data_IF_127161984849
#
_entry.id   IF_127161984849
#
_cell.length_a   1.000
_cell.length_b   1.000
_cell.length_c   1.000
_cell.angle_alpha   90.00
_cell.angle_beta   90.00
_cell.angle_gamma   90.00
#
_symmetry.space_group_name_H-M   'P 1'
#
loop_
_entity.id
_entity.type
_entity.pdbx_description
1 polymer ?
#
# COMPACT_ATOMS: atom_id res chain seq x y z
N UNK A 1 1.98 15.35 -22.17
CA UNK A 1 2.74 15.16 -20.58
C UNK A 1 3.28 13.67 -20.80
N UNK A 2 4.36 14.18 -20.50
CA UNK A 2 5.65 12.83 -19.66
C UNK A 2 4.81 11.42 -18.98
N UNK A 3 5.18 10.74 -19.12
CA UNK A 3 5.05 9.25 -18.91
C UNK A 3 6.02 8.95 -18.08
N UNK A 4 5.08 9.06 -16.87
CA UNK A 4 5.89 8.41 -15.35
C UNK A 4 6.52 7.03 -15.71
N UNK A 5 7.66 6.32 -15.51
CA UNK A 5 8.46 5.13 -15.27
C UNK A 5 8.80 4.70 -14.15
N UNK A 6 9.14 3.42 -13.70
CA UNK A 6 10.03 3.64 -12.26
C UNK A 6 11.43 4.01 -11.88
N UNK A 7 11.76 4.47 -13.24
CA UNK A 7 13.08 5.66 -12.87
C UNK A 7 12.51 6.85 -12.23
N UNK A 8 11.50 7.40 -12.93
CA UNK A 8 11.02 9.03 -12.60
C UNK A 8 10.01 8.46 -11.24
N UNK A 9 10.06 7.69 -10.65
CA UNK A 9 9.16 7.43 -9.25
C UNK A 9 10.14 7.38 -8.48
N UNK A 10 11.54 6.52 -8.77
CA UNK A 10 12.93 7.01 -7.84
C UNK A 10 13.16 8.22 -7.66
N UNK A 11 12.82 8.88 -8.06
CA UNK A 11 13.27 10.53 -8.26
C UNK A 11 12.32 10.91 -7.30
N UNK A 12 11.24 10.83 -7.22
CA UNK A 12 10.14 11.35 -6.13
C UNK A 12 10.03 10.72 -4.97
N UNK A 13 10.90 9.31 -5.05
CA UNK A 13 10.98 8.59 -3.79
C UNK A 13 12.26 8.55 -3.39
N UNK A 14 13.42 8.08 -2.10
CA UNK A 14 14.51 7.78 -2.15
C UNK A 14 14.11 6.64 -1.69
N UNK A 15 14.61 5.64 -2.56
CA UNK A 15 14.57 4.61 -2.34
C UNK A 15 15.98 3.67 -1.99
N UNK A 16 16.93 4.89 -1.46
CA UNK A 16 18.41 3.80 -1.29
C UNK A 16 17.75 3.39 0.50
N UNK A 17 18.03 2.08 0.22
CA UNK A 17 18.04 1.33 1.85
C UNK A 17 19.05 1.63 2.76
N UNK A 18 19.09 2.58 3.40
CA UNK A 18 19.81 2.71 5.16
C UNK A 18 18.97 2.12 6.22
N UNK A 19 19.45 0.79 5.99
CA UNK A 19 18.72 0.49 7.92
C UNK A 19 19.19 0.90 8.85
N UNK A 20 18.30 1.19 9.89
CA UNK A 20 18.74 1.29 11.28
C UNK A 20 19.29 0.63 12.20
N UNK A 21 20.27 0.63 12.51
CA UNK A 21 21.18 -0.92 12.99
C UNK A 21 20.30 -1.33 14.32
N UNK A 22 19.59 -0.65 15.03
CA UNK A 22 18.89 -0.82 15.64
C UNK A 22 17.33 -2.17 15.57
N UNK A 23 17.00 -1.04 14.77
CA UNK A 23 15.41 -1.47 14.46
C UNK A 23 15.37 -2.14 13.16
N UNK A 24 16.20 -2.28 12.42
CA UNK A 24 16.41 -2.92 10.94
C UNK A 24 14.97 -2.74 9.81
N UNK A 25 14.72 -1.54 10.24
CA UNK A 25 13.80 -0.80 9.30
C UNK A 25 14.49 0.98 8.90
N UNK A 26 13.81 1.06 7.41
CA UNK A 26 13.65 2.15 6.94
C UNK A 26 12.29 2.52 6.73
N UNK A 27 12.32 4.25 6.85
CA UNK A 27 11.28 4.86 6.62
C UNK A 27 10.90 5.53 5.13
N UNK A 28 10.05 5.54 4.51
CA UNK A 28 10.03 5.98 3.07
C UNK A 28 9.36 6.94 2.89
N UNK A 29 9.15 8.46 3.22
CA UNK A 29 7.92 9.15 2.69
C UNK A 29 8.08 9.71 1.44
N UNK A 30 6.59 9.05 1.18
CA UNK A 30 5.93 9.44 -0.06
C UNK A 30 5.35 11.10 -0.31
N UNK A 31 5.28 11.67 -1.36
CA UNK A 31 5.24 12.66 -1.93
C UNK A 31 4.15 13.04 -2.22
N UNK A 32 3.32 12.43 -1.28
CA UNK A 32 1.80 12.75 -0.84
C UNK A 32 0.90 12.59 0.16
N UNK A 33 0.05 13.23 0.71
CA UNK A 33 -0.30 13.45 2.35
C UNK A 33 -1.54 12.37 2.34
N UNK A 34 -1.83 11.77 3.54
CA UNK A 34 -2.96 11.35 3.86
C UNK A 34 -4.32 11.88 3.44
N UNK A 35 -5.79 11.05 3.27
CA UNK A 35 -6.62 11.50 2.93
C UNK A 35 -7.55 12.83 3.61
N UNK A 36 -6.61 13.09 5.04
CA UNK A 36 -7.24 14.20 5.21
C UNK A 36 -5.96 15.53 5.12
N UNK A 37 -5.00 15.29 4.59
CA UNK A 37 -4.34 15.89 4.15
C UNK A 37 -3.31 16.85 5.38
N UNK A 38 -3.26 16.09 6.41
CA UNK A 38 -2.64 16.54 7.48
C UNK A 38 -1.17 16.09 7.47
N UNK A 39 -0.79 14.69 7.07
CA UNK A 39 0.55 14.57 7.26
C UNK A 39 0.75 13.63 5.87
N UNK A 40 2.57 13.68 5.65
CA UNK A 40 2.53 12.77 4.51
C UNK A 40 2.72 11.25 4.64
N UNK A 41 1.81 10.79 3.59
CA UNK A 41 2.22 9.06 3.87
C UNK A 41 3.81 8.53 3.67
N UNK A 42 3.99 7.75 5.05
CA UNK A 42 5.43 6.68 4.54
C UNK A 42 5.04 5.28 5.28
N UNK A 43 5.83 4.46 4.21
CA UNK A 43 5.92 3.55 4.38
C UNK A 43 7.20 2.81 4.99
N UNK A 44 7.35 1.17 5.40
CA UNK A 44 8.75 0.94 6.32
C UNK A 44 8.82 -0.19 5.55
N UNK A 45 10.58 -0.26 5.52
CA UNK A 45 10.81 -1.20 4.84
C UNK A 45 11.36 -2.09 6.04
N UNK A 46 11.02 -3.64 6.14
CA UNK A 46 11.96 -4.37 7.73
C UNK A 46 12.41 -5.01 6.74
N UNK A 47 13.71 -5.68 7.26
CA UNK A 47 14.41 -6.80 7.33
C UNK A 47 13.47 -7.86 7.62
N UNK A 48 13.64 -9.11 7.83
CA UNK A 48 12.98 -10.38 8.09
C UNK A 48 14.20 -11.50 8.20
N UNK A 49 13.80 -12.22 8.80
CA UNK A 49 14.90 -13.41 9.39
C UNK A 49 15.55 -13.93 8.06
N UNK A 50 16.71 -14.07 7.75
CA UNK A 50 17.55 -14.38 6.44
C UNK A 50 17.94 -13.35 5.82
N UNK A 51 17.71 -12.22 6.10
CA UNK A 51 17.81 -10.41 5.08
C UNK A 51 16.80 -10.27 4.25
N UNK A 52 15.67 -11.06 4.43
CA UNK A 52 14.36 -10.94 3.38
C UNK A 52 14.11 -9.74 4.06
N UNK A 53 13.57 -8.37 2.62
CA UNK A 53 12.79 -7.61 3.05
C UNK A 53 11.54 -7.36 2.62
N UNK A 54 10.57 -6.49 3.32
CA UNK A 54 9.33 -6.35 3.50
C UNK A 54 8.55 -5.00 3.74
N UNK A 55 7.90 -4.58 2.72
CA UNK A 55 7.18 -3.11 2.60
C UNK A 55 5.98 -3.48 3.56
N UNK A 56 5.91 -2.22 4.23
CA UNK A 56 4.61 -2.24 4.85
C UNK A 56 4.17 -0.82 4.89
N UNK A 57 2.69 -0.66 5.19
CA UNK A 57 2.15 0.86 5.29
C UNK A 57 2.10 1.21 6.65
N UNK A 58 1.93 0.43 7.74
CA UNK A 58 2.44 1.08 9.04
C UNK A 58 0.87 1.74 9.56
N UNK A 59 -0.39 0.72 8.52
CA UNK A 59 -1.53 1.31 9.00
C UNK A 59 -2.14 2.67 8.47
N UNK A 60 -1.13 2.93 7.43
CA UNK A 60 -1.59 3.66 6.80
C UNK A 60 -2.79 3.75 5.93
N UNK A 61 -2.96 2.72 5.13
CA UNK A 61 -4.19 2.40 4.34
C UNK A 61 -5.33 1.94 4.65
N UNK A 62 -5.40 1.47 6.26
CA UNK A 62 -6.23 1.38 7.25
C UNK A 62 -6.79 2.42 7.69
N UNK A 63 -6.30 3.69 7.83
CA UNK A 63 -6.36 4.64 8.68
C UNK A 63 -7.16 5.48 7.65
N UNK A 64 -6.76 5.56 6.70
CA UNK A 64 -7.77 6.27 5.29
C UNK A 64 -8.95 5.90 5.04
N UNK A 65 -9.20 4.42 4.60
CA UNK A 65 -10.38 3.83 4.75
C UNK A 65 -11.30 3.88 6.01
N UNK A 66 -10.98 3.95 6.96
CA UNK A 66 -11.35 3.77 7.99
C UNK A 66 -12.18 5.81 8.50
N UNK A 67 -11.10 6.48 7.99
CA UNK A 67 -11.53 8.06 7.99
C UNK A 67 -12.50 8.09 6.73
N UNK A 68 -12.54 7.85 5.34
CA UNK A 68 -13.48 7.83 4.67
C UNK A 68 -15.09 7.09 5.23
N UNK A 69 -14.95 6.19 5.95
CA UNK A 69 -16.30 5.13 6.19
C UNK A 69 -16.68 5.84 7.65
N UNK A 70 -15.97 6.66 8.40
CA UNK A 70 -16.35 7.32 9.46
C UNK A 70 -17.46 7.39 9.33
N UNK A 71 -18.63 7.38 10.50
CA UNK A 71 -20.10 7.84 10.61
C UNK A 71 -21.01 6.79 9.61
N UNK A 72 -20.75 5.65 9.08
CA UNK A 72 -21.13 4.79 8.02
C UNK A 72 -21.05 2.99 8.73
N UNK A 73 -21.50 3.00 10.25
CA UNK A 73 -21.55 1.70 10.28
C UNK A 73 -21.71 0.81 9.77
N UNK A 74 -23.02 0.86 8.79
CA UNK A 74 -23.76 -0.42 8.31
C UNK A 74 -23.05 -0.52 7.18
N UNK A 75 -21.92 0.07 6.20
CA UNK A 75 -21.08 -0.42 5.57
C UNK A 75 -19.72 -0.88 5.67
N UNK A 76 -19.34 -1.14 6.82
CA UNK A 76 -18.16 -1.44 7.35
C UNK A 76 -17.75 -2.68 6.97
N UNK A 77 -18.60 -3.50 7.11
CA UNK A 77 -18.95 -5.12 7.04
C UNK A 77 -17.73 -5.34 5.41
N UNK A 78 -18.80 -4.36 4.64
CA UNK A 78 -18.85 -4.48 3.25
C UNK A 78 -17.55 -4.28 2.61
N UNK A 79 -16.93 -3.14 3.72
CA UNK A 79 -15.58 -2.77 3.57
C UNK A 79 -14.53 -3.38 3.56
N UNK A 80 -14.85 -4.53 4.90
CA UNK A 80 -13.71 -5.26 5.33
C UNK A 80 -13.82 -6.62 4.39
N UNK A 81 -14.62 -7.05 3.93
CA UNK A 81 -14.44 -7.78 2.59
C UNK A 81 -14.55 -7.56 1.43
N UNK A 82 -14.25 -6.53 0.98
CA UNK A 82 -13.75 -5.61 -0.28
C UNK A 82 -12.10 -5.40 -0.06
N UNK A 83 -12.04 -5.20 0.91
CA UNK A 83 -10.57 -5.06 1.74
C UNK A 83 -9.43 -6.35 1.43
N UNK A 84 -10.33 -7.24 1.83
CA UNK A 84 -9.61 -8.37 2.13
C UNK A 84 -9.34 -9.35 0.67
N UNK A 85 -10.79 -8.80 -0.35
CA UNK A 85 -10.07 -9.34 -2.01
C UNK A 85 -9.37 -8.22 -2.64
N UNK A 86 -9.14 -7.09 -1.94
CA UNK A 86 -8.10 -6.68 -2.57
C UNK A 86 -6.78 -6.82 -2.67
N UNK A 87 -6.48 -7.17 -0.64
CA UNK A 87 -5.28 -7.30 -0.21
C UNK A 87 -4.51 -9.15 -1.19
N UNK A 88 -6.00 -9.54 -1.27
CA UNK A 88 -5.71 -10.68 -1.78
C UNK A 88 -5.15 -10.47 -3.41
N UNK A 89 -5.97 -9.91 -4.12
CA UNK A 89 -5.39 -9.80 -5.49
C UNK A 89 -3.96 -8.81 -5.74
N UNK A 90 -3.48 -7.81 -4.66
CA UNK A 90 -2.54 -7.81 -4.67
C UNK A 90 -1.40 -9.00 -4.70
N UNK A 91 -1.71 -9.71 -3.64
CA UNK A 91 -0.72 -10.87 -2.99
C UNK A 91 0.16 -10.03 -1.39
N UNK A 92 -0.51 -9.35 -1.14
CA UNK A 92 -0.38 -8.65 0.06
C UNK A 92 -0.70 -9.66 1.18
N UNK A 93 -0.66 -9.19 2.51
CA UNK A 93 -1.44 -9.88 3.31
C UNK A 93 -1.23 -9.24 4.59
N UNK A 94 -2.67 -9.14 5.55
CA UNK A 94 -2.53 -8.11 6.85
C UNK A 94 -2.20 -8.72 7.87
N UNK A 95 -1.43 -7.80 8.40
CA UNK A 95 -0.99 -8.05 10.06
C UNK A 95 -0.91 -7.30 10.87
N UNK A 96 -1.11 -7.58 12.48
CA UNK A 96 -0.76 -6.27 12.93
C UNK A 96 -0.08 -5.29 13.04
N UNK A 97 0.74 -5.22 11.99
CA UNK A 97 1.58 -4.19 11.52
C UNK A 97 1.00 -3.27 10.82
N UNK A 98 0.27 -3.95 9.64
CA UNK A 98 -0.25 -3.09 8.74
C UNK A 98 -0.53 -4.23 7.38
N UNK A 99 -0.64 -3.40 6.48
CA UNK A 99 -0.33 -4.03 5.15
C UNK A 99 0.97 -4.36 4.55
N UNK A 100 0.92 -5.66 4.43
CA UNK A 100 2.27 -6.47 3.89
C UNK A 100 3.06 -6.74 2.84
N UNK A 101 3.95 -6.74 2.08
CA UNK A 101 4.39 -6.65 0.86
C UNK A 101 5.80 -7.41 0.81
N UNK A 102 5.74 -8.85 0.75
CA UNK A 102 6.86 -9.59 0.83
C UNK A 102 7.71 -8.73 -0.49
N UNK A 103 9.03 -8.93 -0.24
CA UNK A 103 9.67 -8.00 -1.55
C UNK A 103 9.97 -9.11 -2.32
N UNK A 104 10.69 -10.33 -1.26
CA UNK A 104 11.00 -11.67 -2.51
C UNK A 104 12.53 -11.39 -3.06
N UNK A 105 13.39 -10.27 -2.50
CA UNK A 105 14.67 -10.33 -2.74
C UNK A 105 15.61 -9.74 -1.34
N UNK A 106 16.65 -10.50 -1.22
CA UNK A 106 17.41 -10.10 -0.33
C UNK A 106 17.95 -9.14 0.21
N UNK A 107 18.13 -8.44 0.37
CA UNK A 107 18.83 -7.01 1.32
C UNK A 107 20.60 -6.91 1.02
N UNK A 108 20.85 -6.33 0.01
CA UNK A 108 22.18 -6.10 -0.66
C UNK A 108 22.46 -6.87 -1.82
N UNK A 109 21.49 -7.78 -1.82
CA UNK A 109 21.49 -8.43 -3.62
C UNK A 109 21.10 -7.52 -4.54
N UNK A 110 21.99 -7.57 -6.06
CA UNK A 110 21.57 -6.90 -7.26
C UNK A 110 20.24 -6.38 -7.27
N UNK A 111 19.76 -5.31 -7.55
CA UNK A 111 18.35 -5.03 -8.18
C UNK A 111 17.55 -5.07 -6.73
N UNK A 112 18.20 -5.11 -5.46
CA UNK A 112 17.14 -4.73 -4.75
C UNK A 112 16.41 -3.55 -4.47
N UNK A 113 17.16 -2.39 -4.98
CA UNK A 113 16.95 -1.21 -4.65
C UNK A 113 15.62 -1.20 -5.75
N UNK A 114 15.50 -1.48 -6.83
CA UNK A 114 14.83 -1.53 -8.46
C UNK A 114 13.57 -2.72 -7.49
N UNK A 115 13.64 -3.40 -6.89
CA UNK A 115 12.43 -4.61 -6.48
C UNK A 115 11.86 -3.92 -5.18
N UNK A 116 12.47 -3.07 -4.68
CA UNK A 116 12.11 -2.20 -3.44
C UNK A 116 11.07 -0.82 -4.35
N UNK A 117 11.72 -0.17 -5.58
CA UNK A 117 11.02 0.69 -5.86
C UNK A 117 9.79 0.24 -6.68
N UNK A 118 9.85 -1.23 -7.45
CA UNK A 118 8.43 -1.45 -7.83
C UNK A 118 7.18 -1.60 -6.58
N UNK A 119 7.50 -2.37 -5.47
CA UNK A 119 7.39 -2.85 -4.25
C UNK A 119 6.26 -1.57 -3.55
N UNK A 120 6.78 -0.40 -3.84
CA UNK A 120 6.70 1.13 -3.16
C UNK A 120 4.97 1.44 -4.20
N UNK A 121 5.77 1.35 -5.32
CA UNK A 121 4.86 1.78 -6.77
C UNK A 121 3.55 0.99 -6.78
N UNK A 122 3.37 -0.56 -6.44
CA UNK A 122 2.56 -1.30 -6.33
C UNK A 122 1.50 -1.10 -4.74
N UNK A 123 2.33 -0.55 -3.49
CA UNK A 123 1.95 -0.29 -2.23
C UNK A 123 1.13 1.01 -2.73
N UNK A 124 1.69 1.74 -3.56
CA UNK A 124 1.06 3.14 -3.73
C UNK A 124 -0.68 2.48 -4.52
N UNK A 125 -0.51 1.61 -5.51
CA UNK A 125 -1.77 1.65 -6.51
C UNK A 125 -2.56 0.80 -5.86
N UNK A 126 -2.15 0.09 -4.95
CA UNK A 126 -3.19 -0.53 -3.52
C UNK A 126 -3.93 0.49 -2.98
N UNK A 127 -3.36 1.41 -2.03
CA UNK A 127 -3.20 2.53 -1.62
C UNK A 127 -4.66 3.56 -2.21
N UNK A 128 -4.56 3.82 -3.52
CA UNK A 128 -5.99 4.09 -4.17
C UNK A 128 -6.57 3.55 -4.35
N UNK A 129 -6.72 2.01 -4.87
CA UNK A 129 -7.57 1.42 -5.12
C UNK A 129 -8.79 1.46 -3.98
N UNK A 130 -8.07 1.01 -2.45
CA UNK A 130 -8.47 0.81 -1.36
C UNK A 130 -9.31 2.58 -1.71
N UNK A 131 -8.64 3.39 -1.23
CA UNK A 131 -9.60 4.70 -1.10
C UNK A 131 -10.49 4.50 -2.06
N UNK A 132 -10.40 4.58 -3.20
CA UNK A 132 -11.55 4.92 -4.52
C UNK A 132 -12.74 3.38 -4.42
N UNK A 133 -12.19 2.36 -3.56
CA UNK A 133 -12.97 1.44 -2.76
C UNK A 133 -13.90 1.81 -1.90
N UNK A 134 -13.47 2.32 -1.02
CA UNK A 134 -14.31 2.89 -0.03
C UNK A 134 -15.14 3.91 -0.04
N UNK A 135 -14.77 5.20 -1.34
CA UNK A 135 -15.69 6.10 -1.24
C UNK A 135 -16.78 5.55 -2.29
N UNK A 136 -16.42 4.77 -3.22
CA UNK A 136 -17.42 3.99 -3.96
C UNK A 136 -18.62 3.69 -3.28
N UNK A 137 -18.45 2.90 -2.09
CA UNK A 137 -18.80 1.85 -0.93
C UNK A 137 -19.71 2.86 -0.27
N UNK A 138 -19.07 4.34 0.38
CA UNK A 138 -19.85 5.13 1.33
C UNK A 138 -20.73 6.01 0.58
N UNK A 139 -20.59 6.19 -0.74
CA UNK A 139 -21.51 6.96 -1.87
C UNK A 139 -22.58 5.76 -1.99
N UNK A 140 -22.82 4.53 -1.53
CA UNK A 140 -24.34 3.20 -2.15
C UNK A 140 -23.77 2.71 -3.21
N UNK A 141 -22.66 2.67 -4.04
CA UNK A 141 -22.40 1.46 -5.15
C UNK A 141 -22.26 0.13 -4.22
N UNK A 142 -22.62 -0.78 -5.25
CA UNK A 142 -22.54 -2.48 -4.57
C UNK A 142 -21.10 -2.43 -4.56
N UNK A 143 -20.55 -3.28 -3.82
CA UNK A 143 -19.18 -3.89 -3.26
C UNK A 143 -18.85 -4.83 -4.82
N UNK A 144 -19.78 -5.98 -4.96
CA UNK A 144 -19.00 -6.83 -6.21
C UNK A 144 -18.63 -5.90 -7.59
N UNK A 145 -19.68 -4.71 -8.10
CA UNK A 145 -19.21 -4.43 -9.03
C UNK A 145 -17.79 -3.22 -8.80
N UNK A 146 -17.85 -2.87 -7.40
CA UNK A 146 -17.00 -1.66 -7.47
C UNK A 146 -15.53 -2.53 -7.76
N UNK A 147 -15.57 -3.50 -7.06
CA UNK A 147 -14.55 -4.74 -7.35
C UNK A 147 -14.12 -5.26 -8.59
N UNK A 148 -15.37 -5.74 -9.16
CA UNK A 148 -14.71 -6.00 -10.65
C UNK A 148 -14.50 -5.02 -11.25
N UNK A 149 -14.91 -3.41 -11.55
CA UNK A 149 -14.51 -2.26 -12.05
C UNK A 149 -12.78 -2.19 -11.52
N UNK A 150 -12.37 -2.31 -10.40
CA UNK A 150 -11.25 -2.10 -10.05
C UNK A 150 -10.74 -2.85 -10.62
N UNK A 151 -10.40 -3.93 -10.37
CA UNK A 151 -9.77 -5.33 -10.39
C UNK A 151 -9.93 -6.03 -12.07
N UNK A 152 -10.88 -5.54 -12.93
CA UNK A 152 -11.22 -6.24 -13.93
C UNK A 152 -12.42 -7.30 -13.75
N UNK A 153 -13.12 -7.59 -14.90
CA UNK A 153 -14.47 -8.90 -14.72
C UNK A 153 -13.80 -9.99 -14.53
N UNK A 154 -12.45 -10.62 -14.39
CA UNK A 154 -11.86 -11.79 -14.63
C UNK A 154 -10.71 -12.20 -13.13
N UNK A 155 -11.39 -11.32 -12.30
CA UNK A 155 -10.20 -11.70 -11.37
C UNK A 155 -10.73 -12.98 -10.45
#
# INVERSE_FOLDING_TARGET
MKKRSIENFNELVDVSIEFDNKKGEKVVTLPFKDINGEKFVTYRITKLLGNEICLCDGHAIVDDVLSIMEDDGKRESDVAHGFETLIEAFGMRATDKGIESPIGIMYGHEGHEEAVAMAIQEMTLFHVMAIEYAVQIKNGAESEAVLDALLGKNR
#
